data_IF_212547363666
#
_entry.id   IF_212547363666
#
_cell.length_a   1.000
_cell.length_b   1.000
_cell.length_c   1.000
_cell.angle_alpha   90.00
_cell.angle_beta   90.00
_cell.angle_gamma   90.00
#
_symmetry.space_group_name_H-M   'P 1'
#
loop_
_entity.id
_entity.type
_entity.pdbx_description
1 polymer ?
#
# COMPACT_ATOMS: atom_id res chain seq x y z
N UNK A 1 -6.84 -23.86 11.84
CA UNK A 1 -5.60 -22.39 11.73
C UNK A 1 -6.29 -21.30 11.97
N UNK A 2 -7.19 -21.14 12.57
CA UNK A 2 -8.21 -20.39 12.68
C UNK A 2 -8.23 -19.19 13.79
N UNK A 3 -7.82 -19.70 14.72
CA UNK A 3 -7.00 -19.05 15.97
C UNK A 3 -6.66 -17.08 15.35
N UNK A 4 -5.26 -17.81 14.31
CA UNK A 4 -4.09 -17.06 13.90
C UNK A 4 -4.88 -16.17 12.38
N UNK A 5 -5.51 -17.29 11.71
CA UNK A 5 -5.81 -16.50 10.21
C UNK A 5 -6.39 -15.40 10.36
N UNK A 6 -7.64 -15.72 11.06
CA UNK A 6 -8.91 -14.76 10.98
C UNK A 6 -8.18 -13.29 11.48
N UNK A 7 -7.99 -13.12 13.02
CA UNK A 7 -7.61 -12.60 13.61
C UNK A 7 -6.22 -11.69 12.53
N UNK A 8 -5.67 -12.15 12.06
CA UNK A 8 -4.50 -11.71 11.15
C UNK A 8 -5.33 -11.08 9.94
N UNK A 9 -5.79 -11.60 9.35
CA UNK A 9 -6.47 -11.29 8.05
C UNK A 9 -7.31 -10.02 8.50
N UNK A 10 -7.83 -9.68 9.52
CA UNK A 10 -8.79 -8.66 9.89
C UNK A 10 -7.89 -7.28 9.86
N UNK A 11 -6.81 -7.59 10.50
CA UNK A 11 -5.42 -6.86 11.10
C UNK A 11 -4.76 -5.96 9.74
N UNK A 12 -4.50 -6.98 8.93
CA UNK A 12 -4.34 -6.63 7.39
C UNK A 12 -5.06 -6.22 7.47
N UNK A 13 -6.28 -6.13 6.72
CA UNK A 13 -7.13 -5.25 6.05
C UNK A 13 -7.65 -4.17 6.97
N UNK A 14 -7.48 -3.94 7.78
CA UNK A 14 -7.60 -2.81 8.90
C UNK A 14 -6.28 -1.44 8.77
N UNK A 15 -5.17 -2.44 8.63
CA UNK A 15 -3.85 -1.74 8.42
C UNK A 15 -3.75 -0.84 7.15
N UNK A 16 -4.32 -1.61 6.02
CA UNK A 16 -4.47 -1.54 4.88
C UNK A 16 -5.36 -0.46 4.36
N UNK A 17 -6.37 -0.16 5.05
CA UNK A 17 -7.16 0.94 4.80
C UNK A 17 -6.66 2.02 5.91
N UNK A 18 -6.24 2.15 6.73
CA UNK A 18 -5.51 2.82 7.66
C UNK A 18 -4.26 3.40 6.79
N UNK A 19 -3.34 2.47 6.03
CA UNK A 19 -2.38 3.17 5.29
C UNK A 19 -2.85 3.77 4.21
N UNK A 20 -4.14 3.21 3.79
CA UNK A 20 -4.72 4.39 2.36
C UNK A 20 -4.98 5.56 2.80
N UNK A 21 -5.66 5.27 3.86
CA UNK A 21 -5.96 6.95 4.55
C UNK A 21 -4.89 8.04 4.89
N UNK A 22 -4.01 7.06 5.45
CA UNK A 22 -2.42 7.95 5.82
C UNK A 22 -2.21 8.59 4.21
N UNK A 23 -2.12 8.07 3.21
CA UNK A 23 -1.34 8.50 2.04
C UNK A 23 -2.39 8.93 1.45
N UNK A 24 -3.28 9.10 1.37
CA UNK A 24 -4.70 9.93 0.73
C UNK A 24 -4.41 11.36 1.55
N UNK A 25 -4.52 10.99 2.33
CA UNK A 25 -4.53 12.73 3.83
C UNK A 25 -3.37 13.62 3.38
N UNK A 26 -2.26 12.45 3.60
CA UNK A 26 -0.93 13.35 4.10
C UNK A 26 -0.53 13.62 2.44
N UNK A 27 -0.48 12.68 1.73
CA UNK A 27 0.13 12.97 0.23
C UNK A 27 -1.31 14.15 -0.27
N UNK A 28 -2.56 14.53 -0.28
CA UNK A 28 -3.18 15.85 -0.52
C UNK A 28 -2.81 16.67 0.24
N UNK A 29 -2.38 16.59 1.70
CA UNK A 29 -1.62 17.61 2.36
C UNK A 29 -0.01 18.54 2.11
N UNK A 30 0.74 17.48 1.31
CA UNK A 30 1.76 17.83 1.16
C UNK A 30 1.70 18.76 -0.27
N UNK A 31 0.77 18.23 -1.29
CA UNK A 31 0.90 18.88 -2.52
C UNK A 31 -0.12 20.21 -2.39
N UNK A 32 -0.79 21.07 -1.31
CA UNK A 32 -1.34 21.87 -0.94
C UNK A 32 0.19 22.97 0.19
N UNK A 33 1.39 22.12 0.50
CA UNK A 33 2.36 22.45 1.24
C UNK A 33 2.37 22.98 2.57
N UNK A 34 1.36 21.91 3.20
CA UNK A 34 1.25 21.70 4.52
C UNK A 34 1.89 21.15 5.15
N UNK A 35 2.57 22.19 6.19
CA UNK A 35 4.13 22.21 7.53
C UNK A 35 3.65 20.46 8.05
N UNK A 36 2.40 20.31 8.68
CA UNK A 36 2.57 19.54 9.43
C UNK A 36 2.72 18.07 8.82
N UNK A 37 3.46 17.90 7.16
CA UNK A 37 3.76 16.58 6.78
C UNK A 37 4.78 15.97 7.21
N UNK A 38 5.43 17.21 7.55
CA UNK A 38 6.98 16.67 7.81
C UNK A 38 7.01 16.36 9.68
N UNK A 39 5.94 16.44 10.41
CA UNK A 39 5.87 15.90 11.60
C UNK A 39 6.47 14.50 11.55
N UNK A 40 7.61 14.77 13.14
CA UNK A 40 8.40 13.59 13.46
C UNK A 40 7.22 12.68 14.13
N UNK A 41 6.48 12.78 14.89
CA UNK A 41 5.77 12.22 14.75
C UNK A 41 4.56 11.46 13.71
N UNK A 42 4.19 12.39 13.01
CA UNK A 42 3.68 11.94 11.63
C UNK A 42 4.77 10.69 10.87
N UNK A 43 5.66 10.99 10.63
CA UNK A 43 6.61 10.12 10.25
C UNK A 43 7.14 8.70 11.17
N UNK A 44 6.97 8.85 12.22
CA UNK A 44 6.71 7.45 13.52
C UNK A 44 5.60 6.43 12.57
N UNK A 45 4.25 7.45 12.45
CA UNK A 45 3.40 6.73 12.96
C UNK A 45 2.81 6.28 11.13
N UNK A 46 3.73 6.91 10.39
CA UNK A 46 3.76 6.11 8.36
C UNK A 46 4.52 4.97 8.87
N UNK A 47 5.74 5.61 9.56
CA UNK A 47 6.41 3.69 9.82
C UNK A 47 6.01 2.79 9.95
N UNK A 48 5.23 3.08 10.96
CA UNK A 48 4.69 2.15 12.43
C UNK A 48 3.59 1.41 11.16
N UNK A 49 3.01 1.99 10.47
CA UNK A 49 2.03 1.39 9.53
C UNK A 49 2.84 0.82 8.73
N UNK A 50 3.23 0.70 7.80
CA UNK A 50 4.37 0.36 6.67
C UNK A 50 4.94 -1.06 7.11
N UNK A 51 5.36 -0.58 8.45
CA UNK A 51 6.15 -2.09 8.59
C UNK A 51 4.97 -3.02 9.07
N UNK A 52 3.88 -2.67 10.39
CA UNK A 52 2.70 -3.41 10.23
C UNK A 52 2.12 -4.21 8.91
N UNK A 53 2.11 -3.46 7.98
CA UNK A 53 1.00 -3.68 6.81
C UNK A 53 2.17 -4.86 5.88
N UNK A 54 3.33 -4.51 6.06
CA UNK A 54 4.34 -5.80 5.25
C UNK A 54 4.74 -7.00 6.16
N UNK A 55 5.14 -6.97 7.72
CA UNK A 55 5.22 -7.86 8.12
C UNK A 55 3.62 -8.76 8.21
N UNK A 56 2.84 -7.87 8.52
CA UNK A 56 1.04 -8.67 8.37
C UNK A 56 1.29 -9.36 7.07
N UNK A 57 1.17 -8.52 5.97
CA UNK A 57 1.36 -9.49 4.50
C UNK A 57 1.87 -10.67 4.44
N UNK A 58 3.18 -10.66 4.58
CA UNK A 58 4.23 -11.41 4.87
C UNK A 58 4.12 -12.84 5.86
N UNK A 59 2.78 -12.80 6.76
CA UNK A 59 2.68 -13.48 7.54
C UNK A 59 1.65 -14.49 6.89
N UNK A 60 0.62 -13.11 6.33
CA UNK A 60 -0.49 -14.15 5.50
C UNK A 60 0.13 -15.18 4.43
N UNK A 61 1.05 -14.45 3.71
CA UNK A 61 1.17 -15.32 2.30
C UNK A 61 2.14 -16.19 2.56
N UNK A 62 2.35 -16.30 3.47
CA UNK A 62 3.31 -17.85 4.45
C UNK A 62 2.34 -18.43 5.13
N UNK A 63 1.47 -18.24 5.66
CA UNK A 63 -0.16 -18.99 6.51
C UNK A 63 -0.59 -20.00 4.77
N UNK A 64 -0.97 -19.09 4.31
CA UNK A 64 -2.06 -19.34 2.76
C UNK A 64 -1.05 -20.29 1.91
N UNK A 65 0.40 -20.21 1.96
CA UNK A 65 0.81 -21.21 0.72
C UNK A 65 1.00 -20.59 -0.04
N UNK A 66 0.54 -19.38 -0.39
CA UNK A 66 -0.02 -18.86 -1.35
C UNK A 66 1.85 -18.79 -2.77
N UNK A 67 1.45 -19.16 -3.95
CA UNK A 67 3.11 -19.51 -4.96
C UNK A 67 3.08 -18.22 -5.93
N UNK A 68 3.70 -17.19 -6.43
CA UNK A 68 3.20 -16.07 -6.96
C UNK A 68 3.70 -17.00 -8.39
N UNK A 69 4.16 -17.88 -8.84
CA UNK A 69 4.73 -18.41 -9.87
C UNK A 69 3.50 -19.28 -10.56
N UNK A 70 2.40 -19.79 -9.63
CA UNK A 70 1.00 -20.32 -9.84
C UNK A 70 0.10 -19.26 -9.75
N UNK A 71 0.04 -18.34 -8.96
CA UNK A 71 -0.79 -17.40 -8.95
C UNK A 71 -0.65 -15.87 -9.57
N UNK A 72 -1.33 -15.61 -11.09
CA UNK A 72 -0.77 -14.22 -11.35
C UNK A 72 -1.30 -12.95 -10.90
N UNK A 73 -2.29 -13.07 -9.66
CA UNK A 73 -2.89 -11.85 -9.08
C UNK A 73 -1.88 -11.69 -7.97
N UNK A 74 -0.99 -12.31 -7.65
CA UNK A 74 0.22 -12.30 -6.08
C UNK A 74 1.34 -11.92 -7.12
N UNK A 75 2.14 -12.06 -8.10
CA UNK A 75 2.53 -10.99 -8.75
C UNK A 75 2.74 -10.00 -9.05
N UNK A 76 1.17 -9.50 -9.48
CA UNK A 76 0.92 -8.47 -10.11
C UNK A 76 0.71 -7.28 -9.21
N UNK A 77 0.30 -7.64 -7.92
CA UNK A 77 0.15 -7.06 -6.26
C UNK A 77 1.56 -6.81 -6.10
N UNK A 78 2.85 -7.69 -5.66
CA UNK A 78 4.22 -6.91 -5.56
C UNK A 78 4.87 -6.38 -6.64
N UNK A 79 4.37 -6.33 -8.11
CA UNK A 79 5.15 -5.54 -9.03
C UNK A 79 4.07 -3.84 -8.63
N UNK A 80 2.75 -4.06 -8.32
CA UNK A 80 2.60 -2.71 -8.22
C UNK A 80 2.75 -2.56 -7.09
N UNK A 81 2.65 -3.11 -5.95
CA UNK A 81 3.11 -2.63 -4.68
C UNK A 81 5.15 -1.71 -4.81
N UNK A 82 5.73 -2.19 -5.56
CA UNK A 82 6.69 -1.92 -5.83
C UNK A 82 6.47 -0.80 -6.90
N UNK A 83 5.58 -0.54 -7.90
CA UNK A 83 5.15 0.96 -8.57
C UNK A 83 4.71 1.80 -7.61
N UNK A 84 3.50 1.61 -6.09
CA UNK A 84 3.47 2.53 -5.43
C UNK A 84 4.87 2.96 -4.99
N UNK A 85 5.89 2.22 -3.97
CA UNK A 85 6.41 2.67 -3.29
C UNK A 85 7.32 3.81 -4.21
N UNK A 86 7.92 3.29 -5.95
CA UNK A 86 8.61 4.07 -6.32
C UNK A 86 7.94 5.42 -7.01
N UNK A 87 6.90 5.73 -7.12
CA UNK A 87 5.94 6.55 -7.77
C UNK A 87 5.42 7.57 -5.97
N UNK A 88 5.75 6.41 -5.04
CA UNK A 88 5.06 7.68 -3.76
C UNK A 88 6.65 8.44 -3.01
N UNK A 89 8.01 7.64 -3.55
CA UNK A 89 8.79 8.47 -3.49
C UNK A 89 8.96 9.82 -4.00
N UNK A 90 8.68 9.70 -5.45
CA UNK A 90 8.51 11.09 -6.30
C UNK A 90 6.99 11.85 -5.84
N UNK A 91 6.69 11.37 -5.30
CA UNK A 91 4.96 12.13 -5.40
C UNK A 91 5.37 13.26 -3.71
N UNK A 92 6.24 12.23 -3.03
CA UNK A 92 6.82 13.49 -1.88
C UNK A 92 8.25 14.15 -2.18
N UNK A 93 8.54 14.24 -3.48
CA UNK A 93 9.76 14.80 -3.84
C UNK A 93 9.40 16.91 -4.39
N UNK A 94 10.60 17.70 -3.94
CA UNK A 94 10.50 18.90 -4.27
C UNK A 94 10.34 19.37 -5.79
N UNK A 95 9.99 17.97 -6.95
CA UNK A 95 10.20 18.50 -8.02
C UNK A 95 8.46 18.97 -8.75
N UNK A 96 8.91 19.23 -10.04
CA UNK A 96 7.78 20.02 -10.74
C UNK A 96 6.53 18.76 -10.59
N UNK A 97 7.06 17.51 -11.15
CA UNK A 97 6.68 16.36 -11.06
C UNK A 97 5.62 15.98 -10.12
N UNK A 98 5.79 16.21 -8.86
CA UNK A 98 5.07 15.78 -7.76
C UNK A 98 3.98 15.57 -7.61
N UNK A 99 3.29 16.33 -8.64
CA UNK A 99 1.69 16.12 -8.70
C UNK A 99 1.23 14.39 -9.49
N UNK A 100 2.08 14.94 -10.64
CA UNK A 100 2.02 13.59 -11.78
C UNK A 100 2.63 12.43 -10.73
N UNK A 101 3.47 12.14 -9.60
CA UNK A 101 3.96 11.15 -9.13
C UNK A 101 2.95 10.72 -8.28
N UNK A 102 1.84 11.82 -7.19
CA UNK A 102 1.25 11.42 -6.36
C UNK A 102 -0.04 10.85 -7.13
N UNK A 103 -0.28 11.16 -8.48
CA UNK A 103 -1.58 10.41 -9.29
C UNK A 103 -1.23 9.04 -9.35
N UNK A 104 -0.09 9.19 -10.07
CA UNK A 104 0.56 7.57 -10.31
C UNK A 104 0.18 6.40 -9.47
N UNK A 105 0.89 7.17 -8.01
CA UNK A 105 1.11 6.25 -6.29
C UNK A 105 -0.78 5.90 -5.83
N UNK A 106 -1.26 6.54 -6.48
CA UNK A 106 -2.84 6.65 -6.31
C UNK A 106 -3.25 5.65 -7.12
N UNK A 107 -2.78 5.73 -8.40
CA UNK A 107 -3.59 4.70 -9.63
C UNK A 107 -3.34 3.33 -9.33
N UNK A 108 -1.69 3.17 -8.67
CA UNK A 108 -0.94 1.96 -8.26
C UNK A 108 -1.46 1.41 -6.93
N UNK A 109 -2.40 1.95 -5.65
CA UNK A 109 -2.37 1.77 -5.20
C UNK A 109 -4.16 1.14 -4.91
N UNK A 110 -4.60 1.95 -6.06
CA UNK A 110 -6.14 1.24 -6.57
C UNK A 110 -6.46 0.14 -7.16
N UNK A 111 -4.50 0.15 -7.94
CA UNK A 111 -4.84 -1.60 -8.55
C UNK A 111 -4.39 -2.60 -7.56
N UNK A 112 -3.66 -2.40 -6.38
CA UNK A 112 -3.34 -3.16 -5.41
C UNK A 112 -4.46 -3.70 -4.51
N UNK A 113 -5.28 -2.70 -4.75
CA UNK A 113 -6.61 -2.85 -4.04
C UNK A 113 -7.75 -3.72 -4.61
N UNK A 114 -7.51 -2.98 -5.80
CA UNK A 114 -8.58 -4.06 -6.85
C UNK A 114 -8.31 -5.40 -6.91
N UNK A 115 -6.87 -5.72 -6.98
CA UNK A 115 -6.18 -7.33 -6.93
C UNK A 115 -6.50 -7.67 -6.02
N UNK A 116 -6.32 -6.91 -4.56
CA UNK A 116 -6.34 -7.68 -3.67
C UNK A 116 -8.22 -8.25 -3.33
N UNK A 117 -8.67 -7.57 -3.80
CA UNK A 117 -10.15 -7.57 -3.51
C UNK A 117 -10.85 -9.07 -4.72
N UNK A 118 -10.46 -8.60 -5.92
CA UNK A 118 -10.66 -9.59 -7.05
C UNK A 118 -10.21 -10.61 -7.07
N UNK A 119 -8.69 -11.02 -6.70
CA UNK A 119 -7.34 -11.97 -6.83
C UNK A 119 -7.47 -12.33 -8.39
N UNK A 120 -7.70 -11.14 -9.29
CA UNK A 120 -7.37 -11.24 -10.48
C UNK A 120 -6.27 -10.34 -11.14
N UNK A 121 -5.31 -10.57 -11.86
CA UNK A 121 -4.29 -9.88 -12.59
C UNK A 121 -4.42 -8.79 -13.33
N UNK A 122 -5.59 -9.49 -14.58
CA UNK A 122 -6.32 -8.56 -15.33
C UNK A 122 -7.50 -8.10 -14.60
N UNK A 123 -8.12 -7.03 -14.74
CA UNK A 123 -9.06 -6.30 -13.98
C UNK A 123 -10.62 -6.41 -15.08
N UNK A 124 -10.33 -7.75 -15.66
CA UNK A 124 -11.41 -7.97 -17.26
C UNK A 124 -11.39 -6.97 -18.18
N UNK A 125 -9.72 -6.45 -18.78
CA UNK A 125 -9.38 -6.28 -19.52
C UNK A 125 -8.92 -7.52 -20.93
#
# INVERSE_FOLDING_TARGET
>A
MDWFYVPMLQMHALLAWCSVGLFLVRGLAHQFGAQWVSDERLRTLVFSSHLLIVVSGISLWGALHHDPRYEPWMTAKFIALGVYFATGHWAFGRGEFRVLGYVLALVALAYVVAVSVTRQALLGL
#
